data_IF_242626932949
#
_entry.id   IF_242626932949
#
_cell.length_a   1.000
_cell.length_b   1.000
_cell.length_c   1.000
_cell.angle_alpha   90.00
_cell.angle_beta   90.00
_cell.angle_gamma   90.00
#
_symmetry.space_group_name_H-M   'P 1'
#
loop_
_entity.id
_entity.type
_entity.pdbx_description
1 polymer ?
#
# COMPACT_ATOMS: atom_id res chain seq x y z
N UNK A 1 -17.02 -0.20 0.31
CA UNK A 1 -15.34 -0.35 -0.79
C UNK A 1 -15.09 1.25 -0.15
N UNK A 2 -14.34 1.24 0.41
CA UNK A 2 -13.70 2.63 0.46
C UNK A 2 -12.48 3.27 -0.99
N UNK A 3 -12.12 2.17 -1.78
CA UNK A 3 -11.36 1.97 -2.71
C UNK A 3 -12.23 3.46 -4.19
N UNK A 4 -11.53 4.07 -4.02
CA UNK A 4 -11.84 5.41 -5.38
C UNK A 4 -12.24 4.29 -6.85
N UNK A 5 -13.05 3.92 -7.17
CA UNK A 5 -13.40 2.72 -8.73
C UNK A 5 -12.76 3.67 -9.75
N UNK A 6 -12.34 4.88 -10.09
CA UNK A 6 -11.59 5.88 -10.99
C UNK A 6 -10.89 6.65 -10.99
N UNK A 7 -10.43 7.35 -11.39
CA UNK A 7 -8.90 8.12 -11.34
C UNK A 7 -9.23 9.36 -10.24
N UNK A 8 -8.98 9.57 -9.24
CA UNK A 8 -8.43 10.63 -8.51
C UNK A 8 -8.35 11.98 -8.98
N UNK A 9 -8.33 13.29 -8.84
CA UNK A 9 -8.21 14.39 -9.37
C UNK A 9 -6.99 15.14 -8.41
N UNK A 10 -5.56 14.26 -8.45
CA UNK A 10 -4.44 14.52 -8.08
C UNK A 10 -3.75 13.56 -9.10
N UNK A 11 -2.94 13.53 -8.34
CA UNK A 11 -1.11 12.24 -8.74
C UNK A 11 -2.18 11.11 -9.03
N UNK A 12 -3.09 10.23 -8.88
CA UNK A 12 -3.58 8.81 -9.10
C UNK A 12 -3.92 8.90 -10.73
N UNK A 13 -4.59 9.70 -11.41
CA UNK A 13 -4.36 9.87 -12.94
C UNK A 13 -3.15 9.70 -13.61
N UNK A 14 -2.30 10.42 -13.10
CA UNK A 14 -0.58 9.93 -13.80
C UNK A 14 -0.21 9.06 -13.00
N UNK A 15 -0.70 8.24 -12.42
CA UNK A 15 0.02 7.04 -11.76
C UNK A 15 -0.64 5.86 -12.40
N UNK A 16 -2.04 5.93 -12.79
CA UNK A 16 -2.58 5.42 -13.47
C UNK A 16 -2.44 5.39 -14.75
N UNK A 17 -2.24 6.34 -15.64
CA UNK A 17 -1.95 6.18 -16.78
C UNK A 17 -0.16 5.87 -17.33
N UNK A 18 0.44 6.24 -16.54
CA UNK A 18 1.73 5.98 -16.47
C UNK A 18 2.22 4.03 -15.96
N UNK A 19 1.10 3.39 -15.57
CA UNK A 19 1.48 2.15 -14.89
C UNK A 19 1.02 1.45 -15.60
N UNK A 20 -0.34 1.56 -16.43
CA UNK A 20 -0.52 0.48 -17.63
C UNK A 20 -0.19 0.50 -18.56
N UNK A 21 0.81 1.89 -19.32
CA UNK A 21 1.64 1.74 -20.01
C UNK A 21 2.95 1.75 -20.32
N UNK A 22 3.45 1.67 -19.01
CA UNK A 22 5.09 2.57 -18.43
C UNK A 22 5.29 3.03 -18.90
N UNK A 23 4.41 4.52 -18.76
CA UNK A 23 5.05 5.67 -19.68
C UNK A 23 5.78 6.35 -18.81
N UNK A 24 7.02 7.30 -19.44
CA UNK A 24 7.48 8.59 -18.00
C UNK A 24 6.49 9.30 -17.81
N UNK A 25 6.43 9.01 -16.62
CA UNK A 25 6.02 10.66 -15.60
C UNK A 25 6.44 11.62 -15.51
N UNK A 26 6.35 12.91 -14.95
CA UNK A 26 7.51 13.51 -13.89
C UNK A 26 8.51 13.10 -13.35
N UNK A 27 9.47 13.54 -12.92
CA UNK A 27 10.64 12.40 -12.65
C UNK A 27 10.38 11.30 -11.93
N UNK A 28 10.32 10.08 -11.99
CA UNK A 28 9.49 8.97 -11.73
C UNK A 28 10.41 8.64 -9.89
N UNK A 29 9.85 9.25 -9.31
CA UNK A 29 10.09 8.68 -7.81
C UNK A 29 10.01 7.30 -7.50
N UNK A 30 9.10 6.54 -8.51
CA UNK A 30 8.62 5.89 -7.56
C UNK A 30 8.23 4.04 -8.53
N UNK A 31 10.01 3.61 -9.09
CA UNK A 31 9.75 2.68 -10.49
C UNK A 31 9.16 1.32 -10.16
N UNK A 32 9.20 0.68 -8.71
CA UNK A 32 8.58 -0.37 -7.73
C UNK A 32 7.23 -0.32 -8.07
N UNK A 33 6.41 1.14 -7.85
CA UNK A 33 5.04 1.01 -7.44
C UNK A 33 4.60 1.05 -8.98
N UNK A 34 5.00 1.59 -10.16
CA UNK A 34 5.62 1.45 -11.80
C UNK A 34 4.75 0.03 -11.99
N UNK A 35 5.92 -0.69 -11.88
CA UNK A 35 6.02 -2.01 -11.96
C UNK A 35 4.78 -2.96 -11.74
N UNK A 36 4.58 -2.68 -10.21
CA UNK A 36 3.86 -3.35 -9.64
C UNK A 36 2.10 -2.47 -9.67
N UNK A 37 2.27 -1.47 -9.94
CA UNK A 37 0.57 -1.52 -11.04
C UNK A 37 0.39 -1.63 -12.26
N UNK A 38 1.68 -1.86 -13.03
CA UNK A 38 1.43 -2.39 -14.55
C UNK A 38 0.87 -4.15 -13.98
N UNK A 39 1.48 -4.82 -13.15
CA UNK A 39 0.88 -6.15 -13.00
C UNK A 39 -0.07 -6.24 -12.37
N UNK A 40 -0.91 -5.11 -11.66
CA UNK A 40 -2.38 -5.02 -11.04
C UNK A 40 -3.11 -4.87 -12.31
N UNK A 41 -2.25 -3.84 -12.97
CA UNK A 41 -3.23 -3.55 -13.70
C UNK A 41 -3.97 -4.98 -14.95
N UNK A 42 -3.05 -5.57 -15.18
CA UNK A 42 -3.05 -6.54 -16.14
C UNK A 42 -4.13 -7.95 -15.60
N UNK A 43 -4.64 -7.65 -14.42
CA UNK A 43 -5.32 -8.67 -13.90
C UNK A 43 -7.15 -8.00 -14.07
N UNK A 44 -6.69 -7.10 -14.60
CA UNK A 44 -8.57 -6.13 -14.48
C UNK A 44 -8.86 -6.85 -15.67
N UNK A 45 -10.24 -7.57 -16.16
CA UNK A 45 -11.21 -8.42 -16.95
C UNK A 45 -11.24 -6.91 -18.11
N UNK A 46 -11.38 -6.16 -17.79
CA UNK A 46 -11.66 -4.76 -19.04
C UNK A 46 -10.91 -3.08 -18.77
N UNK A 47 -10.75 -2.68 -19.49
CA UNK A 47 -10.23 -1.17 -19.83
C UNK A 47 -10.08 -0.55 -18.45
N UNK A 48 -11.47 -0.38 -18.50
CA UNK A 48 -11.98 0.26 -17.56
C UNK A 48 -12.18 0.04 -16.11
N UNK A 49 -11.65 -1.12 -15.73
CA UNK A 49 -11.31 -1.80 -14.63
C UNK A 49 -9.96 -1.51 -14.02
N UNK A 50 -8.44 -0.98 -14.98
CA UNK A 50 -7.57 -0.69 -14.61
C UNK A 50 -7.01 -0.15 -13.40
N UNK A 51 -8.19 0.90 -13.24
CA UNK A 51 -7.79 2.40 -12.47
C UNK A 51 -8.22 1.46 -11.26
N UNK A 52 -9.53 0.54 -11.09
CA UNK A 52 -9.95 0.67 -10.05
C UNK A 52 -8.61 -0.96 -9.37
N UNK A 53 -7.96 -1.57 -10.23
CA UNK A 53 -6.70 -2.38 -9.69
C UNK A 53 -5.61 -2.03 -9.85
N UNK A 54 -5.38 -0.73 -10.32
CA UNK A 54 -3.74 0.31 -9.10
C UNK A 54 -4.22 0.65 -8.33
N UNK A 55 -5.82 0.99 -7.78
CA UNK A 55 -6.27 1.92 -6.62
C UNK A 55 -6.07 0.95 -5.93
N UNK A 56 -6.35 -0.48 -6.01
CA UNK A 56 -6.55 -1.93 -5.07
C UNK A 56 -4.94 -1.80 -5.08
N UNK A 57 -4.17 -1.81 -5.30
CA UNK A 57 -2.04 -1.64 -5.20
C UNK A 57 -2.14 -0.85 -3.89
N UNK A 58 -2.50 0.33 -4.05
CA UNK A 58 -2.35 1.65 -3.13
C UNK A 58 -3.27 1.50 -2.13
N UNK A 59 -4.15 0.77 -1.78
CA UNK A 59 -5.14 0.22 -0.80
C UNK A 59 -4.16 -0.98 0.01
N UNK A 60 -3.79 -2.16 -0.46
CA UNK A 60 -3.29 -3.22 -0.14
C UNK A 60 -1.94 -2.12 0.48
N UNK A 61 -1.14 -1.80 0.10
CA UNK A 61 0.05 -1.33 0.13
C UNK A 61 0.14 -0.37 1.93
N UNK A 62 -1.51 0.46 1.60
CA UNK A 62 -1.66 1.02 2.97
C UNK A 62 -2.01 0.23 4.24
N UNK A 63 -2.71 -0.67 4.04
CA UNK A 63 -3.31 -1.54 5.27
C UNK A 63 -1.63 -2.81 5.48
N UNK A 64 -0.91 -2.90 4.41
CA UNK A 64 0.08 -3.97 5.45
C UNK A 64 1.34 -2.64 6.19
N UNK A 65 0.97 -1.61 5.24
CA UNK A 65 1.75 -0.09 6.38
C UNK A 65 0.97 -0.18 7.81
N UNK A 66 0.06 -0.39 8.08
CA UNK A 66 -0.51 -0.22 9.10
C UNK A 66 -0.43 -1.60 10.21
N UNK A 67 -0.55 -2.59 9.30
CA UNK A 67 -0.12 -3.99 10.00
C UNK A 67 1.10 -4.13 10.59
N UNK A 68 2.31 -3.26 9.68
CA UNK A 68 3.51 -3.59 10.17
C UNK A 68 3.59 -2.27 11.14
N UNK A 69 3.43 -1.21 10.77
CA UNK A 69 3.51 -0.60 12.92
C UNK A 69 2.66 -0.55 13.42
N UNK A 70 1.39 -1.34 14.02
CA UNK A 70 1.07 -2.46 14.79
C UNK A 70 2.24 -3.25 15.62
N UNK A 71 2.70 -4.01 14.86
CA UNK A 71 3.39 -5.48 15.24
C UNK A 71 4.88 -4.42 15.57
N UNK A 72 5.37 -3.28 14.64
CA UNK A 72 6.65 -2.54 15.44
C UNK A 72 6.01 -1.48 16.75
N UNK A 73 5.13 -1.17 17.02
CA UNK A 73 4.65 -0.28 18.01
C UNK A 73 4.78 -1.53 19.35
N UNK A 74 3.70 -3.00 18.92
CA UNK A 74 3.97 -3.97 19.97
C UNK A 74 5.62 -4.00 20.32
N UNK A 75 6.41 -4.57 19.42
CA UNK A 75 7.28 -5.15 19.42
C UNK A 75 8.47 -4.03 20.70
N UNK A 76 8.04 -3.31 20.21
CA UNK A 76 8.97 -1.84 20.99
C UNK A 76 8.79 -1.67 22.35
N UNK A 77 7.45 -1.87 22.27
CA UNK A 77 6.47 -1.57 23.93
C UNK A 77 6.95 -2.84 24.88
N UNK A 78 7.16 -3.86 24.14
CA UNK A 78 7.50 -5.22 24.87
C UNK A 78 8.99 -4.78 25.26
N UNK A 79 9.71 -4.58 24.26
CA UNK A 79 11.36 -4.53 24.41
C UNK A 79 11.26 -3.23 25.52
N UNK A 80 10.63 -1.96 25.56
CA UNK A 80 11.03 -1.43 26.39
C UNK A 80 10.24 -1.52 28.13
N UNK A 81 9.55 -2.31 28.02
CA UNK A 81 8.82 -2.61 29.32
C UNK A 81 9.45 -3.89 30.00
N UNK A 82 10.42 -4.15 29.39
CA UNK A 82 11.46 -5.41 29.83
C UNK A 82 11.71 -6.69 29.40
N UNK A 83 10.90 -6.54 28.55
CA UNK A 83 10.22 -8.71 27.91
C UNK A 83 8.75 -8.64 28.46
N UNK A 84 8.20 -9.44 27.06
CA UNK A 84 7.21 -10.34 27.83
C UNK A 84 7.22 -10.63 28.94
N UNK A 85 8.09 -11.34 29.53
CA UNK A 85 8.47 -12.23 30.43
C UNK A 85 8.05 -11.48 31.46
N UNK A 86 8.54 -10.35 32.19
CA UNK A 86 8.51 -9.26 32.98
C UNK A 86 6.90 -8.45 32.88
N UNK A 87 6.49 -8.42 32.07
CA UNK A 87 5.09 -8.22 31.96
C UNK A 87 4.11 -9.60 32.00
N UNK A 88 4.18 -10.32 31.84
CA UNK A 88 3.46 -11.76 32.68
C UNK A 88 3.30 -11.83 34.03
N UNK A 89 4.72 -11.32 34.75
CA UNK A 89 5.06 -11.92 36.04
C UNK A 89 4.76 -10.55 36.72
N UNK A 90 4.23 -9.85 35.80
CA UNK A 90 3.68 -8.06 36.77
C UNK A 90 2.36 -7.84 36.90
N UNK A 91 1.80 -8.97 36.29
CA UNK A 91 0.41 -9.22 36.35
C UNK A 91 -0.40 -10.57 37.48
N UNK A 92 0.22 -9.23 39.38
CA UNK A 92 -0.52 -9.63 39.95
C UNK A 92 -1.59 -8.95 41.02
#
# INVERSE_FOLDING_TARGET
>A
MTIEPTTSFWDCGEYIATSVKLQVGHPPGAPFFQLMGNLFSQLASSPENQALMVNALSALSSSFSILFLFWTITALSLKLLGGKEKLDNSSI
#
